data_IF_666290906486
#
_entry.id   IF_666290906486
#
_cell.length_a   1.000
_cell.length_b   1.000
_cell.length_c   1.000
_cell.angle_alpha   90.00
_cell.angle_beta   90.00
_cell.angle_gamma   90.00
#
_symmetry.space_group_name_H-M   'P 1'
#
loop_
_entity.id
_entity.type
_entity.pdbx_description
1 polymer ?
#
# COMPACT_ATOMS: atom_id res chain seq x y z
N UNK A 1 -47.12 6.61 33.22
CA UNK A 1 -47.40 6.50 34.23
C UNK A 1 -46.36 6.40 35.40
N UNK A 2 -46.72 7.00 36.37
CA UNK A 2 -45.24 6.97 36.96
C UNK A 2 -45.23 5.25 37.77
N UNK A 3 -44.34 4.58 37.95
CA UNK A 3 -44.31 3.54 38.60
C UNK A 3 -43.68 3.38 40.14
N UNK A 4 -44.86 2.79 41.04
CA UNK A 4 -44.81 3.68 41.97
C UNK A 4 -43.91 1.99 42.69
N UNK A 5 -42.81 2.13 44.23
CA UNK A 5 -42.27 0.56 44.22
C UNK A 5 -42.21 0.87 46.14
N UNK A 6 -42.62 -0.25 46.33
CA UNK A 6 -42.51 -0.36 47.56
C UNK A 6 -41.66 -1.48 48.54
N UNK A 7 -40.86 -0.68 49.32
CA UNK A 7 -39.38 -1.67 49.95
C UNK A 7 -39.30 -1.50 51.62
N UNK A 8 -39.73 -2.70 52.04
CA UNK A 8 -39.38 -2.85 53.57
C UNK A 8 -38.30 -2.81 54.46
N UNK A 9 -38.07 -1.74 55.20
CA UNK A 9 -36.54 -1.80 55.91
C UNK A 9 -36.72 -2.38 57.05
N UNK A 10 -36.31 -3.05 58.11
CA UNK A 10 -36.36 -3.19 59.36
C UNK A 10 -35.57 -2.83 60.27
N UNK A 11 -35.75 -1.74 61.19
CA UNK A 11 -35.27 -1.11 62.41
C UNK A 11 -35.07 -1.93 63.43
N UNK A 12 -34.24 -1.84 64.08
CA UNK A 12 -33.91 -2.54 65.16
C UNK A 12 -34.78 -2.61 66.22
N UNK A 13 -35.61 -1.91 66.46
CA UNK A 13 -36.73 -0.90 67.44
C UNK A 13 -38.56 -2.11 66.49
N UNK A 14 -38.06 -2.42 65.48
CA UNK A 14 -39.28 -3.38 65.17
C UNK A 14 -40.63 -2.61 64.28
N UNK A 15 -40.02 -1.37 63.83
CA UNK A 15 -40.77 -0.30 63.25
C UNK A 15 -39.94 -0.61 61.93
N UNK A 16 -41.03 -0.90 60.89
CA UNK A 16 -40.75 -1.64 59.66
C UNK A 16 -41.46 -0.01 58.82
N UNK A 17 -40.51 0.85 58.52
CA UNK A 17 -40.90 1.97 57.34
C UNK A 17 -41.12 1.48 55.66
N UNK A 18 -41.81 1.91 55.22
CA UNK A 18 -41.94 1.64 53.61
C UNK A 18 -42.12 3.04 53.24
N UNK A 19 -41.01 3.35 52.29
CA UNK A 19 -40.40 4.45 51.69
C UNK A 19 -40.94 4.14 49.98
N UNK A 20 -42.05 4.63 49.76
CA UNK A 20 -42.75 5.01 48.54
C UNK A 20 -41.43 5.36 47.21
N UNK A 21 -40.69 5.18 46.62
CA UNK A 21 -39.99 5.83 45.89
C UNK A 21 -40.54 6.20 43.89
N UNK A 22 -40.62 6.78 43.81
CA UNK A 22 -41.19 7.11 42.22
C UNK A 22 -39.51 6.79 41.53
N UNK A 23 -40.04 5.96 39.89
CA UNK A 23 -39.07 5.78 39.40
C UNK A 23 -38.10 7.56 38.87
N UNK A 24 -37.25 7.59 38.11
CA UNK A 24 -36.50 9.09 37.94
C UNK A 24 -35.99 8.16 36.77
N UNK A 25 -35.78 9.66 35.91
CA UNK A 25 -35.42 9.65 34.73
C UNK A 25 -34.22 10.05 34.29
N UNK A 26 -32.86 10.11 33.95
CA UNK A 26 -31.62 10.57 33.74
C UNK A 26 -32.34 12.21 33.75
N UNK A 27 -31.12 12.61 34.66
CA UNK A 27 -31.61 14.47 34.93
C UNK A 27 -32.12 14.45 35.91
N UNK A 28 -33.23 13.15 36.38
CA UNK A 28 -34.18 13.74 37.89
C UNK A 28 -33.28 13.51 38.55
N UNK A 29 -33.89 13.82 40.19
CA UNK A 29 -33.93 14.23 41.30
C UNK A 29 -33.40 12.23 42.02
N UNK A 30 -32.66 11.54 42.43
CA UNK A 30 -33.04 10.69 43.15
C UNK A 30 -32.46 10.57 44.54
N UNK A 31 -32.85 9.49 45.73
CA UNK A 31 -32.45 9.33 46.34
C UNK A 31 -31.32 8.11 46.53
N UNK A 32 -31.30 7.03 45.56
CA UNK A 32 -30.91 5.39 45.46
C UNK A 32 -31.21 5.23 43.82
N UNK A 33 -29.79 4.50 43.49
CA UNK A 33 -29.90 4.11 41.64
C UNK A 33 -30.98 3.67 41.21
N UNK A 34 -31.77 2.30 42.23
CA UNK A 34 -32.68 2.02 41.71
C UNK A 34 -33.71 2.86 41.22
N UNK A 35 -34.29 3.84 41.45
CA UNK A 35 -34.92 4.75 40.83
C UNK A 35 -34.65 5.63 39.67
N UNK A 36 -33.03 5.45 39.26
CA UNK A 36 -32.60 5.66 37.68
C UNK A 36 -32.60 4.10 37.27
N UNK A 37 -32.31 2.86 37.88
CA UNK A 37 -32.40 1.62 36.88
C UNK A 37 -33.46 1.24 36.43
N UNK A 38 -34.85 1.73 36.73
CA UNK A 38 -36.02 1.19 36.29
C UNK A 38 -36.53 1.72 34.68
N UNK A 39 -35.79 3.57 34.78
CA UNK A 39 -36.44 4.39 33.59
C UNK A 39 -35.48 4.47 32.59
N UNK A 40 -34.08 3.90 32.80
CA UNK A 40 -32.82 4.22 32.37
C UNK A 40 -31.95 3.15 32.06
N UNK A 41 -32.24 1.67 33.11
CA UNK A 41 -31.42 0.77 32.77
C UNK A 41 -30.68 0.37 33.40
N UNK A 42 -29.71 -0.91 34.14
CA UNK A 42 -29.37 -1.50 35.53
C UNK A 42 -27.65 -0.67 35.24
N UNK A 43 -27.37 -0.08 34.38
CA UNK A 43 -26.42 1.01 34.32
C UNK A 43 -26.30 2.10 34.76
N UNK A 44 -27.69 2.68 34.63
CA UNK A 44 -27.89 4.17 35.59
C UNK A 44 -28.12 4.15 36.67
N UNK A 45 -27.37 5.36 38.03
CA UNK A 45 -26.86 5.11 38.76
C UNK A 45 -27.50 6.95 39.99
N UNK A 46 -27.50 6.69 41.59
CA UNK A 46 -27.90 7.92 41.48
C UNK A 46 -26.33 8.50 41.82
N UNK A 47 -25.96 9.88 41.21
CA UNK A 47 -24.50 10.38 41.82
C UNK A 47 -25.03 11.53 42.71
N UNK A 48 -25.16 11.16 44.07
CA UNK A 48 -25.64 11.95 44.94
C UNK A 48 -24.89 11.25 46.39
N UNK A 49 -23.73 12.62 46.96
CA UNK A 49 -23.10 12.12 48.40
C UNK A 49 -23.71 12.81 49.63
N UNK A 50 -24.63 12.38 50.44
CA UNK A 50 -25.00 12.35 52.00
C UNK A 50 -26.38 13.48 51.72
N UNK A 51 -26.83 13.75 50.32
CA UNK A 51 -28.04 14.59 49.85
C UNK A 51 -28.56 13.76 48.79
N UNK A 52 -30.19 14.29 48.44
CA UNK A 52 -30.62 14.11 47.33
C UNK A 52 -29.40 14.07 45.76
N UNK A 53 -29.35 13.12 44.99
CA UNK A 53 -28.72 12.81 43.86
C UNK A 53 -29.25 13.54 42.90
N UNK A 54 -28.59 13.20 41.16
CA UNK A 54 -29.33 13.08 39.97
C UNK A 54 -29.10 12.04 39.45
N UNK A 55 -30.00 11.56 38.57
CA UNK A 55 -29.47 9.96 38.20
C UNK A 55 -28.66 10.39 36.58
N UNK A 56 -27.92 9.82 36.82
CA UNK A 56 -26.72 9.56 35.77
C UNK A 56 -26.64 8.56 35.20
N UNK A 57 -25.58 7.80 33.77
CA UNK A 57 -25.12 7.27 33.50
C UNK A 57 -23.78 7.03 34.34
N UNK A 58 -23.24 5.67 34.55
CA UNK A 58 -21.90 5.51 34.95
C UNK A 58 -20.62 5.96 34.30
N UNK A 59 -20.14 6.99 34.03
CA UNK A 59 -19.52 7.61 33.07
C UNK A 59 -18.17 6.57 32.67
N UNK A 60 -17.93 5.55 33.98
CA UNK A 60 -16.69 4.94 33.72
C UNK A 60 -16.70 4.14 32.92
N UNK A 61 -18.30 3.23 32.54
CA UNK A 61 -18.63 1.99 31.98
C UNK A 61 -19.28 2.04 31.06
N UNK A 62 -20.58 3.38 31.32
CA UNK A 62 -21.76 3.48 30.40
C UNK A 62 -22.24 4.93 29.66
N UNK A 63 -22.59 5.45 28.76
CA UNK A 63 -22.94 6.76 28.36
C UNK A 63 -24.36 6.50 27.93
N UNK A 64 -25.07 7.84 27.75
CA UNK A 64 -26.78 8.11 27.35
C UNK A 64 -26.68 7.65 26.38
N UNK A 65 -27.70 7.38 25.47
CA UNK A 65 -28.15 7.35 24.60
C UNK A 65 -29.68 7.36 24.42
N UNK A 66 -30.55 8.17 24.10
CA UNK A 66 -31.90 8.47 23.99
C UNK A 66 -32.59 8.28 25.35
N UNK A 67 -32.02 8.63 26.36
CA UNK A 67 -32.49 8.88 27.88
C UNK A 67 -32.27 7.42 28.60
N UNK A 68 -31.76 6.64 27.79
CA UNK A 68 -30.87 5.02 28.40
C UNK A 68 -29.43 5.02 28.85
N UNK A 69 -28.62 4.16 29.25
CA UNK A 69 -27.46 4.31 29.68
C UNK A 69 -26.81 2.59 29.06
N UNK A 70 -25.91 2.50 28.25
CA UNK A 70 -25.89 1.77 27.21
C UNK A 70 -24.13 1.12 27.59
N UNK A 71 -23.85 0.21 27.99
CA UNK A 71 -22.48 -0.28 28.36
C UNK A 71 -21.42 0.77 27.35
N UNK A 72 -20.23 1.49 27.36
CA UNK A 72 -19.57 1.93 26.72
C UNK A 72 -18.41 0.68 26.16
N UNK A 73 -18.65 1.18 24.60
CA UNK A 73 -17.42 0.18 23.43
C UNK A 73 -17.10 1.12 22.55
N UNK A 74 -15.88 0.88 21.97
CA UNK A 74 -15.05 1.45 21.06
C UNK A 74 -15.17 1.04 19.75
N UNK A 75 -14.46 1.22 18.64
CA UNK A 75 -13.96 0.19 17.15
C UNK A 75 -13.98 -1.15 17.54
N UNK A 76 -13.80 -2.02 17.47
CA UNK A 76 -13.52 -3.40 17.18
C UNK A 76 -13.61 -4.04 18.30
N UNK A 77 -13.91 -3.71 19.91
CA UNK A 77 -15.00 -4.01 20.62
C UNK A 77 -16.02 -4.69 20.21
N UNK A 78 -16.26 -5.94 21.19
CA UNK A 78 -17.57 -6.78 21.07
C UNK A 78 -18.97 -5.92 21.72
N UNK A 79 -19.56 -5.93 21.10
CA UNK A 79 -21.35 -5.51 21.34
C UNK A 79 -22.49 -6.10 21.39
N UNK A 80 -23.24 -5.84 22.02
CA UNK A 80 -24.78 -6.68 21.75
C UNK A 80 -25.67 -5.50 20.93
N UNK A 81 -25.82 -4.05 20.33
CA UNK A 81 -26.12 -3.44 19.92
C UNK A 81 -25.75 -2.09 19.95
N UNK A 82 -26.50 -1.29 18.60
CA UNK A 82 -25.35 0.10 17.94
C UNK A 82 -25.32 1.08 19.02
N UNK A 83 -26.57 1.04 19.96
CA UNK A 83 -26.17 1.86 21.18
C UNK A 83 -24.79 1.61 22.15
N UNK A 84 -23.99 0.80 22.18
CA UNK A 84 -23.11 0.30 22.64
C UNK A 84 -21.84 1.11 21.65
N UNK A 85 -21.82 0.87 21.14
CA UNK A 85 -20.31 1.96 19.61
C UNK A 85 -20.14 3.31 20.38
N UNK A 86 -19.65 4.30 21.12
CA UNK A 86 -19.34 5.18 21.34
C UNK A 86 -18.25 5.68 20.52
N UNK A 87 -18.54 6.83 19.47
CA UNK A 87 -17.16 7.72 18.89
C UNK A 87 -17.42 8.91 19.26
N UNK A 88 -16.09 9.41 20.54
CA UNK A 88 -16.22 10.37 21.55
C UNK A 88 -15.70 11.55 20.80
N UNK A 89 -14.29 10.82 20.00
CA UNK A 89 -14.25 12.06 18.78
C UNK A 89 -15.10 13.06 17.50
N UNK A 90 -16.51 11.94 17.35
CA UNK A 90 -17.57 12.91 16.97
C UNK A 90 -18.30 13.23 17.74
N UNK A 91 -18.31 14.22 18.05
CA UNK A 91 -19.05 15.15 19.22
C UNK A 91 -20.79 15.40 18.71
N UNK A 92 -20.81 15.10 17.39
CA UNK A 92 -22.08 15.90 16.87
C UNK A 92 -23.09 15.20 15.85
N UNK A 93 -24.26 14.99 16.23
CA UNK A 93 -24.99 14.03 14.84
C UNK A 93 -25.03 12.45 14.72
N UNK A 94 -25.15 12.27 13.98
CA UNK A 94 -25.46 10.50 14.27
C UNK A 94 -24.04 9.78 13.76
N UNK A 95 -22.91 10.24 13.51
CA UNK A 95 -21.90 10.45 13.54
C UNK A 95 -20.76 9.80 15.02
N UNK A 96 -22.03 10.15 16.22
CA UNK A 96 -21.31 9.92 17.60
C UNK A 96 -21.73 8.34 17.60
N UNK A 97 -22.48 7.38 17.39
CA UNK A 97 -22.14 6.40 17.37
C UNK A 97 -21.95 5.08 16.09
N UNK A 98 -21.28 4.21 16.30
CA UNK A 98 -21.00 3.35 15.06
C UNK A 98 -21.95 2.16 14.99
N UNK A 99 -21.88 1.50 14.21
CA UNK A 99 -22.89 0.09 14.28
C UNK A 99 -22.31 -1.34 15.39
N UNK A 100 -22.92 -1.73 15.71
CA UNK A 100 -22.72 -3.22 15.99
C UNK A 100 -22.85 -4.52 14.89
N UNK A 101 -21.90 -4.37 13.76
CA UNK A 101 -22.61 -5.61 12.84
C UNK A 101 -21.49 -6.77 13.41
N UNK A 102 -21.77 -7.71 13.46
CA UNK A 102 -21.88 -9.21 13.67
C UNK A 102 -21.12 -8.89 15.06
N UNK A 103 -21.56 -8.86 16.05
CA UNK A 103 -21.55 -7.85 17.61
C UNK A 103 -19.97 -7.61 17.56
N UNK A 104 -19.19 -6.70 16.59
CA UNK A 104 -18.11 -5.70 16.77
C UNK A 104 -18.84 -4.76 16.24
N UNK A 105 -18.52 -3.34 16.90
CA UNK A 105 -18.16 -1.98 16.73
C UNK A 105 -17.78 -1.49 15.72
N UNK A 106 -18.70 -1.18 14.49
CA UNK A 106 -17.68 -0.98 13.05
C UNK A 106 -18.50 0.73 12.78
N UNK A 107 -17.64 1.26 11.34
CA UNK A 107 -18.44 1.99 11.18
C UNK A 107 -19.16 1.89 10.07
N UNK A 108 -19.52 3.10 9.88
CA UNK A 108 -21.11 3.22 8.95
C UNK A 108 -20.45 3.32 7.72
N UNK A 109 -20.76 2.83 6.57
CA UNK A 109 -20.83 2.14 5.07
C UNK A 109 -19.62 3.89 4.67
N UNK A 110 -18.82 3.88 3.98
CA UNK A 110 -18.37 4.56 3.74
C UNK A 110 -17.10 5.28 4.19
N UNK A 111 -16.88 4.95 5.74
CA UNK A 111 -16.17 5.12 7.02
C UNK A 111 -15.46 4.01 7.13
N UNK A 112 -14.31 4.18 8.02
CA UNK A 112 -13.50 3.75 8.59
C UNK A 112 -12.90 3.49 10.30
N UNK A 113 -12.49 2.58 10.83
CA UNK A 113 -11.74 3.14 12.24
C UNK A 113 -10.30 3.88 12.21
N UNK A 114 -10.65 4.94 12.62
CA UNK A 114 -9.03 5.46 12.89
C UNK A 114 -8.25 4.84 13.62
N UNK A 115 -6.77 4.88 13.60
CA UNK A 115 -6.20 4.32 14.40
C UNK A 115 -6.17 4.52 15.48
N UNK A 116 -6.93 4.67 16.34
CA UNK A 116 -7.16 5.11 17.83
C UNK A 116 -8.39 4.41 18.43
N UNK A 117 -9.07 3.32 17.15
CA UNK A 117 -10.48 2.94 17.16
C UNK A 117 -12.07 4.10 17.67
N UNK A 118 -11.48 4.90 18.17
CA UNK A 118 -12.48 6.20 18.69
C UNK A 118 -13.42 7.34 17.79
N UNK A 119 -12.69 7.09 16.16
CA UNK A 119 -13.47 7.85 15.43
C UNK A 119 -13.78 7.11 14.61
N UNK A 120 -14.28 7.67 13.44
CA UNK A 120 -14.66 6.80 11.76
C UNK A 120 -14.16 7.90 11.18
N UNK A 121 -13.53 8.08 10.48
CA UNK A 121 -12.55 8.31 9.37
C UNK A 121 -13.26 8.33 7.77
N UNK A 122 -13.81 9.03 7.36
CA UNK A 122 -14.20 9.32 5.31
C UNK A 122 -12.96 8.29 4.62
N UNK A 123 -13.59 7.18 4.17
CA UNK A 123 -12.73 6.93 2.78
C UNK A 123 -12.89 7.83 1.66
N UNK A 124 -10.96 7.37 1.31
CA UNK A 124 -10.62 8.46 0.26
C UNK A 124 -10.00 7.68 -0.77
N UNK A 125 -10.73 7.76 -1.94
CA UNK A 125 -10.90 6.91 -3.38
C UNK A 125 -9.26 7.45 -4.00
N UNK A 126 -8.70 7.12 -5.02
CA UNK A 126 -7.40 7.54 -5.76
C UNK A 126 -7.57 8.93 -6.40
N UNK A 127 -6.94 9.53 -5.78
CA UNK A 127 -6.39 10.87 -6.40
C UNK A 127 -7.54 12.08 -5.69
N UNK A 128 -7.95 11.60 -4.63
CA UNK A 128 -8.89 12.36 -4.04
C UNK A 128 -7.69 13.26 -2.63
N UNK A 129 -8.20 14.14 -2.19
CA UNK A 129 -7.44 14.93 -0.88
C UNK A 129 -7.22 13.64 0.17
N UNK A 130 -6.63 13.70 0.79
CA UNK A 130 -6.14 12.72 2.00
C UNK A 130 -5.11 13.60 3.16
N UNK A 131 -5.78 13.31 4.22
CA UNK A 131 -4.54 13.71 5.36
C UNK A 131 -3.56 12.51 5.95
N UNK A 132 -4.46 11.12 5.96
CA UNK A 132 -3.24 10.27 6.52
C UNK A 132 -3.62 8.76 5.47
N UNK A 133 -3.04 8.01 5.69
CA UNK A 133 -2.58 6.91 4.68
C UNK A 133 -4.14 5.85 5.29
N UNK A 134 -4.43 5.74 6.05
CA UNK A 134 -5.53 5.05 6.82
C UNK A 134 -6.72 5.13 5.99
N UNK A 135 -6.96 6.75 5.51
CA UNK A 135 -8.10 7.32 4.37
C UNK A 135 -7.93 6.23 3.19
N UNK A 136 -6.83 5.89 2.82
CA UNK A 136 -6.54 5.87 1.38
C UNK A 136 -6.73 3.97 1.26
N UNK A 137 -6.80 3.53 2.15
CA UNK A 137 -5.85 1.53 2.22
C UNK A 137 -7.73 0.80 1.66
N UNK A 138 -8.73 1.57 1.09
CA UNK A 138 -9.76 0.88 0.25
C UNK A 138 -9.25 0.53 -0.64
N UNK A 139 -8.13 0.96 -1.31
CA UNK A 139 -7.22 0.39 -2.72
C UNK A 139 -5.95 0.12 -1.48
N UNK A 140 -5.32 -1.13 -2.09
CA UNK A 140 -4.01 -1.97 -1.32
C UNK A 140 -3.06 -1.51 -2.35
N UNK A 141 -2.28 -1.02 -1.39
CA UNK A 141 -0.90 -0.36 -1.79
C UNK A 141 -0.81 1.22 -2.05
N UNK A 142 -2.25 1.63 -1.25
CA UNK A 142 -2.09 3.19 -1.69
C UNK A 142 -2.16 3.56 -0.58
N UNK A 143 -1.19 5.05 -0.70
CA UNK A 143 -0.45 6.24 0.58
C UNK A 143 -0.85 7.42 0.21
N UNK A 144 -1.21 8.00 1.32
CA UNK A 144 -1.62 9.38 1.66
C UNK A 144 -0.07 10.05 1.51
N UNK A 145 -0.17 11.55 0.58
CA UNK A 145 0.77 12.34 0.43
C UNK A 145 -0.42 13.30 0.48
N UNK A 146 -0.45 13.98 -0.17
CA UNK A 146 -1.62 15.37 -0.34
C UNK A 146 -3.10 14.53 -0.95
N UNK A 147 -2.95 13.21 -1.72
CA UNK A 147 -3.95 12.96 -2.70
C UNK A 147 -3.64 11.18 -2.16
N UNK A 148 -4.77 10.55 -2.26
CA UNK A 148 -4.47 9.18 -2.35
C UNK A 148 -3.56 8.15 -3.85
N UNK A 149 -2.50 8.06 -3.47
CA UNK A 149 -1.42 7.42 -4.48
C UNK A 149 -1.09 6.19 -4.44
N UNK A 150 -0.89 5.66 -5.44
CA UNK A 150 -0.02 4.09 -4.91
C UNK A 150 1.29 4.15 -4.61
N UNK A 151 1.87 3.33 -3.44
CA UNK A 151 2.95 3.79 -3.03
C UNK A 151 4.22 3.61 -4.04
N UNK A 152 5.10 3.83 -3.32
CA UNK A 152 6.39 3.38 -4.23
C UNK A 152 6.95 2.38 -4.67
N UNK A 153 6.78 1.75 -5.95
CA UNK A 153 7.17 0.31 -6.16
C UNK A 153 6.04 -0.03 -7.13
N UNK A 154 4.99 0.90 -6.69
CA UNK A 154 3.44 0.07 -7.40
C UNK A 154 2.96 1.28 -8.38
N UNK A 155 1.94 0.91 -9.40
CA UNK A 155 1.48 1.56 -10.06
C UNK A 155 0.09 1.64 -10.56
N UNK A 156 -0.21 2.39 -10.76
CA UNK A 156 -1.99 2.40 -10.99
C UNK A 156 -1.99 1.53 -12.22
N UNK A 157 -3.12 0.59 -11.75
CA UNK A 157 -4.54 -0.03 -12.82
C UNK A 157 -4.93 0.92 -14.24
N UNK A 158 -5.10 0.27 -15.23
CA UNK A 158 -5.54 1.05 -16.50
C UNK A 158 -6.81 1.98 -16.12
N UNK A 159 -7.52 0.95 -15.42
CA UNK A 159 -8.99 1.52 -14.67
C UNK A 159 -8.73 2.14 -13.84
N UNK A 160 -7.90 2.67 -13.03
CA UNK A 160 -7.92 3.79 -11.97
C UNK A 160 -7.97 3.13 -10.81
N UNK A 161 -8.45 1.81 -10.59
CA UNK A 161 -9.25 1.08 -9.34
C UNK A 161 -8.28 0.75 -8.62
N UNK A 162 -6.63 -0.05 -8.79
CA UNK A 162 -5.64 -0.31 -8.03
C UNK A 162 -4.91 -0.35 -8.13
N UNK A 163 -3.58 -0.32 -7.28
CA UNK A 163 -2.27 -0.36 -7.77
C UNK A 163 -1.43 -1.81 -7.32
N UNK A 164 -0.81 -1.85 -8.67
CA UNK A 164 -0.40 -2.68 -9.09
C UNK A 164 1.37 -2.94 -9.10
N UNK A 165 2.04 -3.88 -8.54
CA UNK A 165 3.12 -4.05 -8.83
C UNK A 165 3.77 -3.74 -9.48
N UNK A 166 4.63 -2.70 -9.58
CA UNK A 166 5.72 -2.28 -11.15
C UNK A 166 6.73 -3.37 -11.18
N UNK A 167 7.33 -3.42 -12.34
CA UNK A 167 8.12 -4.24 -13.03
C UNK A 167 9.47 -3.21 -12.75
N UNK A 168 10.30 -3.79 -12.22
CA UNK A 168 11.74 -3.46 -11.77
C UNK A 168 12.89 -3.81 -12.95
N UNK A 169 12.39 -5.15 -13.80
CA UNK A 169 13.52 -5.91 -15.12
C UNK A 169 12.30 -6.44 -16.03
N UNK A 170 12.54 -6.13 -16.66
CA UNK A 170 12.42 -7.00 -18.32
C UNK A 170 12.20 -8.40 -17.68
N UNK A 171 10.79 -9.34 -18.35
CA UNK A 171 10.84 -10.32 -17.84
C UNK A 171 9.99 -10.64 -16.59
N UNK A 172 10.39 -10.03 -16.19
CA UNK A 172 9.24 -9.82 -14.62
C UNK A 172 7.55 -9.76 -15.45
N UNK A 173 6.65 -10.13 -14.38
CA UNK A 173 5.23 -10.92 -14.48
C UNK A 173 4.64 -9.45 -14.81
N UNK A 174 3.36 -9.09 -15.58
CA UNK A 174 3.04 -8.37 -15.68
C UNK A 174 1.44 -9.15 -16.12
N UNK A 175 0.18 -7.82 -15.53
CA UNK A 175 -1.28 -7.93 -16.57
C UNK A 175 -1.18 -6.72 -17.26
N UNK A 176 -0.86 -5.84 -16.75
CA UNK A 176 -1.23 -4.64 -17.76
C UNK A 176 0.36 -3.55 -18.52
N UNK A 177 -0.06 -2.53 -19.27
CA UNK A 177 1.52 -2.13 -19.59
C UNK A 177 1.73 -1.02 -18.56
N UNK A 178 0.77 -0.59 -17.68
CA UNK A 178 1.16 0.59 -16.97
C UNK A 178 2.60 -0.33 -15.42
N UNK A 179 2.11 -1.90 -15.71
CA UNK A 179 3.42 -2.42 -14.40
C UNK A 179 4.54 -2.14 -15.21
N UNK A 180 4.85 -1.99 -16.50
CA UNK A 180 6.13 -2.02 -17.43
C UNK A 180 6.91 -1.23 -17.34
N UNK A 181 5.61 -0.11 -17.91
CA UNK A 181 5.71 1.06 -18.60
C UNK A 181 6.23 2.52 -17.03
N UNK A 182 6.48 2.29 -15.37
CA UNK A 182 6.43 3.16 -14.77
C UNK A 182 7.91 2.72 -14.05
N UNK A 183 9.35 1.85 -14.66
CA UNK A 183 10.44 2.01 -14.30
C UNK A 183 11.43 1.62 -15.67
N UNK A 184 10.10 0.59 -16.52
CA UNK A 184 11.22 0.53 -17.37
C UNK A 184 10.69 1.01 -19.03
N UNK A 185 11.41 2.09 -19.48
CA UNK A 185 11.07 3.03 -20.06
C UNK A 185 10.60 2.68 -21.67
N UNK A 186 9.40 2.42 -22.28
CA UNK A 186 8.79 1.92 -23.33
C UNK A 186 8.31 0.50 -22.89
N UNK A 187 8.77 -0.23 -21.85
CA UNK A 187 8.02 -1.46 -21.59
C UNK A 187 6.51 -1.51 -21.68
N UNK A 188 6.29 -2.76 -22.47
CA UNK A 188 5.32 -3.23 -22.67
C UNK A 188 4.70 -4.59 -22.22
N UNK A 189 3.33 -4.89 -21.40
CA UNK A 189 3.08 -6.01 -21.30
C UNK A 189 2.61 -6.99 -22.53
N UNK A 190 3.62 -8.61 -22.21
CA UNK A 190 3.04 -8.94 -23.33
C UNK A 190 3.21 -10.91 -23.10
N UNK A 191 2.13 -11.26 -23.34
CA UNK A 191 2.53 -12.55 -22.84
C UNK A 191 2.42 -12.58 -21.50
N UNK A 192 2.38 -11.92 -20.47
CA UNK A 192 2.21 -11.81 -18.99
C UNK A 192 3.42 -11.42 -18.46
N UNK A 193 4.45 -11.03 -19.33
CA UNK A 193 5.89 -10.85 -19.00
C UNK A 193 5.84 -8.95 -19.50
N UNK A 194 6.79 -8.21 -18.52
CA UNK A 194 7.03 -6.86 -19.43
C UNK A 194 8.33 -6.98 -20.36
N UNK A 195 8.05 -6.63 -21.68
CA UNK A 195 9.00 -6.88 -22.73
C UNK A 195 9.38 -5.35 -23.42
N UNK A 196 10.00 -5.51 -24.30
CA UNK A 196 10.54 -4.40 -25.41
C UNK A 196 8.94 -4.50 -26.40
N UNK A 197 8.50 -2.94 -26.91
CA UNK A 197 7.54 -3.75 -28.42
C UNK A 197 8.59 -4.28 -29.74
N UNK A 198 7.68 -4.62 -30.39
CA UNK A 198 8.38 -5.06 -31.24
C UNK A 198 9.12 -4.13 -31.92
N UNK A 199 10.36 -4.77 -32.83
CA UNK A 199 11.82 -3.95 -33.01
C UNK A 199 12.54 -3.44 -31.90
N UNK A 200 12.40 -3.49 -30.44
CA UNK A 200 13.22 -2.49 -29.51
C UNK A 200 13.18 -4.28 -28.93
N UNK A 201 14.78 -3.86 -28.19
CA UNK A 201 15.07 -4.73 -27.10
C UNK A 201 15.63 -4.12 -25.70
N UNK A 202 15.51 -4.85 -24.65
CA UNK A 202 15.51 -4.53 -23.41
C UNK A 202 17.44 -3.94 -23.25
N UNK A 203 17.79 -2.67 -23.03
CA UNK A 203 18.74 -2.35 -22.85
C UNK A 203 18.74 -1.36 -21.42
N UNK A 204 19.62 -2.28 -20.36
CA UNK A 204 19.07 -1.96 -18.80
C UNK A 204 17.73 -1.73 -18.56
N UNK A 205 16.72 -0.43 -18.27
CA UNK A 205 15.68 -0.48 -17.78
C UNK A 205 14.62 0.52 -18.75
N UNK A 206 15.38 0.47 -20.45
CA UNK A 206 14.93 0.96 -21.68
C UNK A 206 14.54 0.36 -22.83
N UNK A 207 13.53 0.30 -23.67
CA UNK A 207 13.48 -0.40 -24.78
C UNK A 207 14.42 0.62 -25.49
N UNK A 208 15.56 0.03 -26.36
CA UNK A 208 15.99 0.85 -27.58
C UNK A 208 16.03 -0.02 -28.74
N UNK A 209 15.81 0.77 -29.72
CA UNK A 209 15.76 0.75 -31.06
C UNK A 209 16.58 -1.34 -31.52
N UNK A 210 16.06 -2.14 -32.29
CA UNK A 210 16.92 -2.98 -32.68
C UNK A 210 17.64 -2.25 -34.23
N UNK A 211 18.94 -2.23 -33.85
CA UNK A 211 19.87 -1.83 -35.05
C UNK A 211 21.14 -2.97 -35.34
N UNK A 212 21.19 -3.07 -36.42
CA UNK A 212 22.14 -4.56 -36.63
C UNK A 212 23.29 -3.76 -36.93
N UNK A 213 24.42 -4.65 -37.09
CA UNK A 213 25.56 -4.08 -37.78
C UNK A 213 25.09 -3.37 -39.29
N UNK A 214 26.86 -2.46 -39.42
CA UNK A 214 26.36 -1.76 -40.55
C UNK A 214 25.27 -0.59 -41.03
N UNK A 215 24.24 -0.78 -40.04
CA UNK A 215 22.91 0.33 -39.94
C UNK A 215 23.02 1.16 -39.32
N UNK A 216 22.19 2.44 -39.40
CA UNK A 216 22.25 3.85 -38.68
C UNK A 216 22.24 3.80 -37.44
N UNK A 217 22.91 4.07 -36.70
CA UNK A 217 22.60 4.25 -34.58
C UNK A 217 22.53 5.81 -34.42
N UNK A 218 21.87 5.97 -33.47
CA UNK A 218 22.20 7.38 -32.48
C UNK A 218 23.03 6.59 -31.17
N UNK A 219 22.96 5.76 -30.55
CA UNK A 219 24.12 5.80 -29.30
C UNK A 219 24.02 3.62 -29.50
N UNK A 220 25.18 3.75 -28.56
CA UNK A 220 25.93 1.89 -28.28
C UNK A 220 25.06 1.28 -28.07
N UNK A 221 23.50 1.36 -27.37
CA UNK A 221 22.89 0.89 -26.86
C UNK A 221 21.86 -0.01 -27.93
N UNK A 222 21.37 0.86 -28.81
CA UNK A 222 20.76 0.19 -30.11
C UNK A 222 21.74 -0.65 -30.91
N UNK A 223 22.85 -0.74 -31.10
CA UNK A 223 22.96 -2.07 -31.62
C UNK A 223 23.58 -3.10 -30.87
N UNK A 224 23.26 -3.20 -29.20
CA UNK A 224 22.96 -4.59 -28.42
C UNK A 224 22.12 -5.33 -28.29
N UNK A 225 21.34 -5.30 -28.80
CA UNK A 225 20.17 -6.36 -29.60
C UNK A 225 20.39 -7.76 -29.02
N UNK A 226 21.28 -7.88 -28.55
CA UNK A 226 21.28 -9.45 -27.91
C UNK A 226 22.20 -9.65 -26.47
N UNK A 227 21.66 -10.11 -25.48
CA UNK A 227 23.46 -10.38 -24.41
C UNK A 227 24.98 -10.79 -24.98
N UNK A 228 24.48 -10.85 -25.88
CA UNK A 228 25.77 -11.84 -27.09
C UNK A 228 26.70 -10.89 -27.69
N UNK A 229 26.00 -9.58 -28.12
CA UNK A 229 26.64 -8.07 -28.14
C UNK A 229 27.14 -7.34 -27.64
N UNK A 230 27.08 -7.58 -26.30
CA UNK A 230 27.49 -6.72 -24.99
C UNK A 230 29.13 -6.46 -25.10
N UNK A 231 29.36 -5.74 -25.23
CA UNK A 231 30.49 -5.24 -25.23
C UNK A 231 31.42 -5.29 -26.60
N UNK A 232 30.62 -6.01 -28.04
CA UNK A 232 31.21 -6.44 -29.28
C UNK A 232 30.77 -5.35 -29.98
N UNK A 233 29.51 -4.65 -30.01
CA UNK A 233 29.49 -3.68 -31.03
C UNK A 233 29.52 -2.39 -30.32
N UNK A 234 29.90 -1.49 -31.24
CA UNK A 234 29.56 0.33 -30.87
C UNK A 234 28.98 1.23 -31.78
N UNK A 235 28.06 2.13 -31.54
CA UNK A 235 27.98 3.19 -32.73
C UNK A 235 29.24 4.16 -33.09
N UNK A 236 29.55 3.76 -34.22
CA UNK A 236 30.85 4.49 -34.65
C UNK A 236 30.53 5.61 -35.67
N UNK A 237 30.85 6.45 -35.58
CA UNK A 237 29.86 7.57 -36.96
C UNK A 237 29.05 7.34 -37.28
N UNK A 238 27.99 6.95 -36.36
CA UNK A 238 26.71 6.73 -36.78
C UNK A 238 26.14 5.47 -36.99
N UNK A 239 27.19 4.52 -36.99
CA UNK A 239 27.06 3.14 -37.80
C UNK A 239 27.24 2.30 -36.43
N UNK A 240 26.52 1.32 -36.63
CA UNK A 240 26.76 0.14 -35.88
C UNK A 240 27.65 -0.84 -36.40
N UNK A 241 28.82 -1.06 -35.23
CA UNK A 241 30.19 -1.51 -36.12
C UNK A 241 30.93 -2.75 -34.89
N UNK A 242 31.11 -3.43 -35.85
CA UNK A 242 31.86 -4.50 -34.64
C UNK A 242 33.21 -4.08 -34.14
N UNK A 243 33.36 -4.53 -33.05
CA UNK A 243 34.51 -3.73 -31.90
C UNK A 243 35.80 -4.75 -32.61
N UNK A 244 35.60 -5.91 -32.53
CA UNK A 244 36.92 -6.79 -33.05
C UNK A 244 36.46 -7.53 -34.85
N UNK A 245 35.59 -6.55 -35.56
CA UNK A 245 35.55 -6.70 -36.56
C UNK A 245 34.82 -8.12 -36.59
N UNK A 246 33.96 -8.25 -37.95
CA UNK A 246 33.40 -9.43 -38.62
C UNK A 246 33.93 -11.02 -38.76
N UNK A 247 33.37 -11.67 -38.75
CA UNK A 247 33.63 -13.27 -39.11
C UNK A 247 33.20 -13.04 -40.49
N UNK A 248 33.92 -13.93 -41.22
CA UNK A 248 33.86 -14.31 -42.72
C UNK A 248 32.57 -14.94 -43.24
N UNK A 249 31.69 -15.50 -42.21
CA UNK A 249 30.26 -15.56 -42.54
C UNK A 249 29.34 -14.49 -42.48
N UNK A 250 29.85 -13.19 -42.22
CA UNK A 250 29.37 -12.13 -42.61
C UNK A 250 28.14 -11.49 -41.46
N UNK A 251 27.81 -12.36 -40.48
CA UNK A 251 26.60 -12.01 -39.78
C UNK A 251 26.93 -11.86 -38.29
N UNK A 252 27.85 -12.38 -37.55
CA UNK A 252 28.47 -12.26 -36.54
C UNK A 252 29.84 -11.65 -36.03
N UNK A 253 29.48 -10.85 -35.13
CA UNK A 253 30.65 -9.93 -34.27
C UNK A 253 31.71 -10.64 -33.65
N UNK A 254 33.22 -10.93 -34.20
CA UNK A 254 34.21 -11.54 -33.17
C UNK A 254 34.29 -11.07 -31.92
N UNK A 255 34.73 -12.45 -31.15
CA UNK A 255 34.89 -12.07 -29.56
C UNK A 255 35.75 -11.75 -29.45
N UNK A 256 36.99 -11.67 -30.17
CA UNK A 256 38.38 -11.59 -29.47
C UNK A 256 39.21 -11.00 -31.20
N UNK A 257 40.02 -9.74 -31.18
CA UNK A 257 40.72 -9.26 -32.42
C UNK A 257 41.18 -10.47 -32.98
N UNK A 258 41.17 -10.55 -34.44
CA UNK A 258 41.73 -11.60 -35.21
C UNK A 258 43.16 -12.00 -35.13
N UNK A 259 43.43 -12.93 -34.79
CA UNK A 259 45.28 -13.15 -34.22
C UNK A 259 46.21 -13.25 -35.74
N UNK A 260 46.32 -12.10 -35.75
CA UNK A 260 47.35 -12.09 -37.16
C UNK A 260 48.54 -12.39 -37.25
N UNK A 261 47.91 -13.71 -38.49
CA UNK A 261 48.90 -14.58 -38.92
C UNK A 261 49.25 -13.32 -40.21
N UNK A 262 49.76 -12.30 -40.48
CA UNK A 262 50.13 -12.23 -41.52
C UNK A 262 51.84 -11.25 -41.01
N UNK A 263 52.65 -12.19 -41.49
CA UNK A 263 54.16 -11.85 -41.69
C UNK A 263 54.36 -12.62 -42.90
N UNK A 264 53.67 -12.33 -44.19
CA UNK A 264 54.15 -12.29 -45.52
C UNK A 264 55.71 -11.92 -45.88
N UNK A 265 56.26 -13.08 -46.76
CA UNK A 265 57.75 -12.84 -47.25
C UNK A 265 57.77 -12.20 -48.29
N UNK A 266 59.16 -11.83 -48.19
CA UNK A 266 59.68 -11.26 -49.54
C UNK A 266 60.98 -10.18 -49.46
N UNK A 267 62.04 -11.80 -49.94
CA UNK A 267 63.11 -10.92 -51.10
C UNK A 267 64.37 -10.87 -50.61
N UNK A 268 65.20 -11.49 -49.89
CA UNK A 268 66.85 -11.12 -50.16
C UNK A 268 67.80 -11.97 -50.74
N UNK A 269 67.66 -11.86 -52.18
CA UNK A 269 68.55 -12.44 -52.99
C UNK A 269 69.48 -14.22 -52.79
N UNK A 270 68.84 -14.87 -54.10
CA UNK A 270 69.69 -16.10 -54.64
C UNK A 270 71.21 -15.37 -55.55
N UNK A 271 71.86 -16.15 -55.11
CA UNK A 271 73.62 -15.88 -55.23
C UNK A 271 74.72 -15.34 -54.85
N UNK A 272 75.69 -15.95 -53.86
CA UNK A 272 76.93 -16.23 -54.76
C UNK A 272 77.56 -17.50 -53.88
N UNK A 273 78.01 -18.40 -54.88
CA UNK A 273 79.17 -19.43 -55.05
C UNK A 273 80.27 -19.31 -55.14
N UNK A 274 81.32 -19.76 -54.28
CA UNK A 274 82.24 -19.64 -54.23
C UNK A 274 83.69 -19.14 -53.88
N UNK A 275 84.45 -19.52 -52.77
CA UNK A 275 85.73 -19.71 -52.58
C UNK A 275 86.32 -18.35 -51.92
N UNK A 276 87.04 -18.90 -49.77
CA UNK A 276 88.20 -18.46 -49.81
C UNK A 276 88.12 -19.44 -48.75
N UNK A 277 89.07 -20.45 -48.45
CA UNK A 277 90.10 -20.96 -48.15
C UNK A 277 91.10 -20.70 -47.04
N UNK A 278 91.36 -20.95 -45.82
CA UNK A 278 92.56 -20.58 -45.50
C UNK A 278 92.25 -19.94 -44.42
N UNK A 279 92.48 -20.01 -43.18
CA UNK A 279 93.80 -20.21 -42.13
C UNK A 279 93.00 -19.78 -40.51
N UNK A 280 93.23 -21.50 -39.63
CA UNK A 280 93.90 -21.63 -38.56
C UNK A 280 95.12 -22.45 -38.71
N UNK A 281 96.05 -22.06 -38.13
CA UNK A 281 97.10 -22.67 -37.36
C UNK A 281 96.51 -22.96 -36.27
#
# INVERSE_FOLDING_TARGET
MKSEYIRIFGTLSGLYSCHIFSDAKLGDVCRRSLQCQISAGPLAICNGYMTDGICVCNSTISHEVAGECYETKYLNEYCRVDQNCLLPENPIGEDRLGLCYYGVCSCRIGKRPAKNNRSCIENRMMDQKCENDIQCQMTENAVCRTICLCETGFTRSKDGKQCLRAALKFGEPCIENEQCSRYLENGVCKKNVCTCPDKYHGYETRCRKDVKPDEPCFDDAECVISKDLLNKVNCTKGICTCTYGKSYDDNFCLSDAPYSTDHQNGLLALSFLIAVFINFI
#
